data_IF_131371943377
#
_entry.id   IF_131371943377
#
_cell.length_a   1.000
_cell.length_b   1.000
_cell.length_c   1.000
_cell.angle_alpha   90.00
_cell.angle_beta   90.00
_cell.angle_gamma   90.00
#
_symmetry.space_group_name_H-M   'P 1'
#
loop_
_entity.id
_entity.type
_entity.pdbx_description
1 polymer ?
#
# COMPACT_ATOMS: atom_id res chain seq x y z
N UNK A 1 -12.19 -9.17 -1.82
CA UNK A 1 -11.05 -9.14 -1.04
C UNK A 1 -9.88 -8.44 -0.40
N UNK A 2 -9.35 -8.30 -1.53
CA UNK A 2 -7.84 -7.67 -1.48
C UNK A 2 -7.81 -6.65 -0.90
N UNK A 3 -8.77 -5.72 -0.50
CA UNK A 3 -8.42 -4.39 -0.26
C UNK A 3 -8.60 -5.13 1.86
N UNK A 4 -9.12 -5.95 2.14
CA UNK A 4 -8.40 -6.14 3.82
C UNK A 4 -7.12 -6.12 4.13
N UNK A 5 -6.26 -6.32 2.85
CA UNK A 5 -4.72 -6.31 3.29
C UNK A 5 -4.24 -4.38 3.94
N UNK A 6 -5.01 -3.68 3.12
CA UNK A 6 -4.96 -2.13 3.72
C UNK A 6 -4.64 -2.54 5.41
N UNK A 7 -5.64 -2.56 5.54
CA UNK A 7 -6.20 -2.72 7.04
C UNK A 7 -5.28 -3.72 7.92
N UNK A 8 -4.54 -4.81 7.22
CA UNK A 8 -4.26 -5.25 8.39
C UNK A 8 -2.62 -5.37 8.10
N UNK A 9 -2.26 -4.84 7.04
CA UNK A 9 -0.97 -3.95 6.95
C UNK A 9 -1.09 -2.85 7.68
N UNK A 10 -1.67 -2.18 7.97
CA UNK A 10 -1.26 -0.70 9.01
C UNK A 10 -1.70 -1.65 10.22
N UNK A 11 -2.16 -2.48 11.02
CA UNK A 11 -2.13 -3.42 11.96
C UNK A 11 -0.52 -3.93 12.36
N UNK A 12 0.32 -4.83 11.21
CA UNK A 12 1.18 -5.41 11.20
C UNK A 12 2.27 -4.30 11.37
N UNK A 13 2.05 -2.90 10.55
CA UNK A 13 3.20 -1.68 10.50
C UNK A 13 3.10 -1.31 11.71
N UNK A 14 2.44 -1.04 12.71
CA UNK A 14 1.79 -0.70 14.03
C UNK A 14 3.25 -1.78 14.61
N UNK A 15 3.09 -3.28 14.64
CA UNK A 15 3.45 -4.03 15.77
C UNK A 15 4.93 -4.11 15.12
N UNK A 16 5.61 -4.26 13.89
CA UNK A 16 6.53 -4.27 13.05
C UNK A 16 7.36 -3.07 13.15
N UNK A 17 7.38 -2.16 12.63
CA UNK A 17 7.73 -0.94 12.62
C UNK A 17 7.98 0.28 13.60
N UNK A 18 7.00 -0.16 14.84
CA UNK A 18 7.07 0.15 15.99
C UNK A 18 7.14 2.11 15.82
N UNK A 19 5.92 2.46 14.83
CA UNK A 19 5.79 3.63 14.44
C UNK A 19 4.70 3.77 14.92
N UNK A 20 4.35 5.34 15.82
CA UNK A 20 2.99 5.50 16.09
C UNK A 20 2.74 6.51 15.22
N UNK A 21 0.96 6.04 14.94
CA UNK A 21 0.07 6.44 14.07
C UNK A 21 -0.94 7.13 14.98
N UNK A 22 -1.34 8.40 14.71
CA UNK A 22 -2.28 8.96 15.25
C UNK A 22 -3.67 8.83 14.75
N UNK A 23 -4.90 9.36 15.84
CA UNK A 23 -6.29 8.59 15.87
C UNK A 23 -6.59 9.43 13.81
N UNK A 24 -6.20 10.06 13.76
CA UNK A 24 -6.79 10.99 11.92
C UNK A 24 -5.92 10.36 11.39
N UNK A 25 -4.68 9.63 11.23
CA UNK A 25 -3.94 8.68 10.58
C UNK A 25 -4.63 6.92 10.29
N UNK A 26 -5.10 7.22 11.15
CA UNK A 26 -5.96 5.47 11.48
C UNK A 26 -7.11 5.80 10.61
N UNK A 27 -8.13 6.57 10.73
CA UNK A 27 -9.15 7.10 10.22
C UNK A 27 -8.67 7.26 8.51
N UNK A 28 -7.84 7.94 8.35
CA UNK A 28 -7.30 7.77 7.08
C UNK A 28 -6.86 6.80 6.12
N UNK A 29 -6.10 5.91 6.90
CA UNK A 29 -5.91 4.25 5.99
C UNK A 29 -7.35 3.78 6.01
N UNK A 30 -8.23 3.70 6.84
CA UNK A 30 -9.89 3.16 7.24
C UNK A 30 -10.33 3.60 6.18
N UNK A 31 -10.54 4.80 5.64
CA UNK A 31 -11.39 5.82 4.49
C UNK A 31 -10.54 5.42 2.94
N UNK A 32 -8.94 5.18 2.74
CA UNK A 32 -8.36 4.42 2.30
C UNK A 32 -8.52 3.31 1.93
N UNK A 33 -9.12 2.56 2.50
CA UNK A 33 -9.64 1.13 2.43
C UNK A 33 -10.90 1.29 1.99
N UNK A 34 -11.55 1.77 2.33
CA UNK A 34 -12.99 2.23 1.64
C UNK A 34 -13.24 2.04 0.37
N UNK A 35 -12.60 3.62 0.15
CA UNK A 35 -12.75 4.30 -1.55
C UNK A 35 -11.67 3.40 -2.24
N UNK A 36 -10.91 2.56 -1.67
CA UNK A 36 -10.19 1.58 -2.82
C UNK A 36 -11.35 0.28 -2.60
N UNK A 37 -11.91 -0.16 -1.68
CA UNK A 37 -12.98 -1.10 -2.17
C UNK A 37 -14.50 -0.82 -2.80
N UNK A 38 -14.70 0.57 -2.60
CA UNK A 38 -15.62 1.07 -3.69
C UNK A 38 -15.69 1.26 -4.65
N UNK A 39 -14.31 1.50 -4.99
CA UNK A 39 -14.59 2.01 -7.04
C UNK A 39 -13.87 0.32 -7.40
N UNK A 40 -13.90 -0.53 -7.08
CA UNK A 40 -13.59 -2.50 -7.03
C UNK A 40 -14.87 -2.82 -7.23
N UNK A 41 -16.11 -2.20 -6.58
CA UNK A 41 -17.16 -2.70 -6.78
C UNK A 41 -17.82 -2.72 -8.49
N UNK A 42 -18.18 -3.95 -8.22
CA UNK A 42 -18.43 -3.73 -10.04
C UNK A 42 -20.13 -3.21 -10.10
N UNK A 43 -20.53 -2.24 -10.55
CA UNK A 43 -21.56 -1.94 -11.23
C UNK A 43 -22.95 -2.93 -11.03
N UNK A 44 -23.81 -2.64 -10.50
CA UNK A 44 -25.10 -3.86 -10.92
C UNK A 44 -25.58 -3.15 -12.57
N UNK A 45 -25.32 -3.77 -13.39
CA UNK A 45 -25.68 -3.27 -14.56
C UNK A 45 -25.37 -4.21 -15.68
N UNK A 46 -24.07 -5.50 -15.42
CA UNK A 46 -23.56 -6.76 -16.06
C UNK A 46 -24.50 -7.78 -15.50
N UNK A 47 -25.45 -8.24 -16.06
CA UNK A 47 -26.48 -9.56 -16.06
C UNK A 47 -25.90 -10.32 -14.89
N UNK A 48 -25.24 -10.11 -13.48
CA UNK A 48 -25.03 -11.05 -12.39
C UNK A 48 -25.16 -10.31 -11.00
N UNK A 49 -25.87 -9.75 -10.47
CA UNK A 49 -26.04 -9.50 -9.28
C UNK A 49 -26.48 -10.79 -8.64
N UNK A 50 -25.61 -11.70 -8.90
CA UNK A 50 -25.71 -13.05 -8.09
C UNK A 50 -25.32 -12.41 -6.50
N UNK A 51 -26.02 -13.13 -5.46
CA UNK A 51 -26.16 -13.10 -3.98
C UNK A 51 -24.59 -12.80 -3.69
N UNK A 52 -24.42 -11.11 -2.61
CA UNK A 52 -23.06 -10.77 -2.47
C UNK A 52 -22.22 -11.66 -1.24
N UNK A 53 -23.35 -12.50 -1.20
CA UNK A 53 -22.52 -13.38 0.20
C UNK A 53 -22.56 -15.15 -0.42
N UNK A 54 -23.08 -15.35 -1.61
CA UNK A 54 -23.01 -16.53 -2.41
C UNK A 54 -21.64 -17.35 -1.93
N UNK A 55 -20.79 -16.98 -2.12
CA UNK A 55 -19.35 -17.23 -2.22
C UNK A 55 -19.27 -18.32 -1.02
N UNK A 56 -18.60 -19.95 -1.00
CA UNK A 56 -18.70 -20.52 -0.04
C UNK A 56 -17.41 -20.07 1.17
N UNK A 57 -17.70 -20.88 2.26
CA UNK A 57 -17.04 -20.42 3.53
C UNK A 57 -15.58 -20.32 3.41
N UNK A 58 -15.45 -20.85 2.77
CA UNK A 58 -13.89 -21.81 2.46
C UNK A 58 -12.89 -20.40 1.76
N UNK A 59 -14.20 -19.53 0.71
CA UNK A 59 -13.50 -18.41 0.04
C UNK A 59 -13.09 -17.67 0.55
N UNK A 60 -14.11 -17.33 1.89
CA UNK A 60 -13.52 -16.34 2.11
C UNK A 60 -12.77 -15.94 3.36
N UNK A 61 -12.52 -17.43 4.01
CA UNK A 61 -11.27 -17.83 4.72
C UNK A 61 -10.40 -17.87 4.08
N UNK A 62 -10.06 -18.14 3.05
CA UNK A 62 -8.83 -17.97 1.98
C UNK A 62 -8.32 -17.09 1.49
N UNK A 63 -9.62 -16.28 1.16
CA UNK A 63 -9.37 -14.65 0.84
C UNK A 63 -8.55 -13.54 1.98
N UNK A 64 -9.41 -14.12 3.45
CA UNK A 64 -8.47 -13.32 4.90
C UNK A 64 -7.19 -13.66 4.65
N UNK A 65 -6.93 -15.01 4.94
CA UNK A 65 -5.74 -15.75 4.59
C UNK A 65 -4.65 -14.97 3.87
N UNK A 66 -5.25 -14.97 2.96
CA UNK A 66 -3.83 -14.70 1.69
C UNK A 66 -3.97 -12.78 1.67
N UNK A 67 -4.67 -12.00 2.17
CA UNK A 67 -4.89 -10.69 2.48
C UNK A 67 -3.74 -10.40 3.61
N UNK A 68 -3.76 -11.52 4.76
CA UNK A 68 -2.88 -11.24 5.92
C UNK A 68 -1.29 -11.36 5.51
N UNK A 69 -1.33 -12.46 4.39
CA UNK A 69 0.17 -12.83 4.18
C UNK A 69 0.48 -12.07 3.31
N UNK A 70 -0.13 -11.60 2.19
CA UNK A 70 0.27 -10.46 1.51
C UNK A 70 0.69 -8.91 2.46
N UNK A 71 -0.12 -8.35 3.19
CA UNK A 71 0.43 -7.69 4.37
C UNK A 71 1.31 -7.91 5.30
N UNK A 72 1.61 -9.10 4.96
CA UNK A 72 2.55 -9.75 5.78
C UNK A 72 4.16 -9.30 5.36
N UNK A 73 3.76 -10.30 4.29
CA UNK A 73 5.23 -10.05 3.04
C UNK A 73 5.65 -8.70 2.62
N UNK A 74 4.73 -7.85 2.75
CA UNK A 74 4.91 -6.26 2.60
C UNK A 74 5.51 -5.98 3.70
N UNK A 75 5.29 -5.76 5.33
CA UNK A 75 6.38 -5.05 5.94
C UNK A 75 7.34 -5.69 6.63
N UNK A 76 7.44 -7.23 6.21
CA UNK A 76 8.47 -7.89 6.27
C UNK A 76 9.65 -7.28 5.41
N UNK A 77 9.31 -7.23 4.03
CA UNK A 77 10.18 -6.77 3.00
C UNK A 77 10.42 -5.44 3.51
N UNK A 78 10.00 -4.08 4.11
CA UNK A 78 10.35 -3.27 4.62
C UNK A 78 11.37 -3.12 5.74
N UNK A 79 10.78 -4.31 6.54
CA UNK A 79 11.82 -4.14 7.87
C UNK A 79 12.66 -4.53 7.93
N UNK A 80 13.24 -5.67 6.23
CA UNK A 80 14.33 -6.42 6.03
C UNK A 80 15.37 -4.86 5.24
N UNK A 81 14.43 -4.44 4.33
CA UNK A 81 14.89 -3.34 3.43
C UNK A 81 15.80 -2.57 4.76
N UNK A 82 15.01 -1.52 5.72
CA UNK A 82 15.14 -0.80 6.52
C UNK A 82 16.26 -1.23 7.62
N UNK A 83 16.50 -2.88 8.20
CA UNK A 83 16.70 -2.73 8.93
C UNK A 83 18.66 -3.07 8.73
N UNK A 84 19.06 -3.40 7.62
CA UNK A 84 20.25 -3.41 6.82
C UNK A 84 21.12 -2.51 6.21
N UNK A 85 22.16 -2.49 6.25
CA UNK A 85 22.87 -0.86 5.90
C UNK A 85 23.56 -1.07 4.39
N UNK A 86 22.93 -2.58 3.63
CA UNK A 86 23.65 -2.78 2.38
C UNK A 86 23.18 -1.77 1.28
N UNK A 87 24.07 -1.70 0.28
CA UNK A 87 23.27 -1.24 -0.71
C UNK A 87 21.84 -1.62 -1.46
N UNK A 88 20.43 -0.97 -2.05
CA UNK A 88 19.74 -1.00 -2.16
C UNK A 88 19.94 -2.61 -3.70
N UNK A 89 20.52 -1.87 -4.06
CA UNK A 89 21.19 -3.16 -5.32
C UNK A 89 21.46 -4.47 -5.14
N UNK A 90 21.98 -4.71 -3.88
CA UNK A 90 22.24 -5.88 -3.55
C UNK A 90 21.05 -6.65 -2.35
N UNK A 91 20.43 -5.90 -1.97
CA UNK A 91 18.86 -6.22 -1.45
C UNK A 91 18.64 -6.50 -2.10
N UNK A 92 18.26 -6.42 -3.67
CA UNK A 92 17.00 -6.19 -4.58
C UNK A 92 17.57 -7.32 -5.08
N UNK A 93 18.77 -8.06 -5.53
CA UNK A 93 19.37 -9.12 -6.15
C UNK A 93 19.20 -10.02 -5.29
N UNK A 94 18.99 -10.51 -3.96
CA UNK A 94 18.59 -11.06 -3.44
C UNK A 94 17.52 -11.58 -2.95
N UNK A 95 15.96 -10.47 -3.03
CA UNK A 95 15.23 -11.03 -2.98
C UNK A 95 14.34 -11.08 -4.51
N UNK A 96 15.03 -10.38 -5.40
CA UNK A 96 14.50 -10.99 -6.51
C UNK A 96 15.43 -12.56 -7.07
N UNK A 97 16.17 -12.71 -6.30
CA UNK A 97 16.89 -14.37 -7.09
C UNK A 97 16.12 -14.80 -6.24
N UNK A 98 15.72 -15.23 -4.79
CA UNK A 98 14.91 -15.84 -4.39
C UNK A 98 13.10 -15.86 -4.75
N UNK A 99 12.80 -14.83 -5.47
CA UNK A 99 11.19 -14.69 -6.23
C UNK A 99 11.36 -15.13 -7.57
N UNK A 100 12.63 -15.62 -8.52
CA UNK A 100 12.78 -16.05 -9.13
C UNK A 100 12.67 -17.28 -8.87
N UNK A 101 13.55 -18.06 -8.14
CA UNK A 101 13.22 -19.44 -7.51
C UNK A 101 12.01 -19.69 -7.68
N UNK A 102 11.31 -19.56 -6.61
CA UNK A 102 9.90 -19.45 -6.39
C UNK A 102 9.01 -19.56 -7.34
N UNK A 103 8.86 -18.80 -8.22
CA UNK A 103 8.83 -18.73 -9.62
C UNK A 103 8.63 -19.44 -10.39
N UNK A 104 9.77 -20.11 -10.92
CA UNK A 104 10.30 -21.48 -11.55
C UNK A 104 9.79 -22.71 -10.68
N UNK A 105 10.12 -22.24 -9.70
CA UNK A 105 9.62 -23.73 -8.74
C UNK A 105 7.94 -24.20 -9.18
N UNK A 106 7.22 -22.86 -8.92
CA UNK A 106 6.05 -22.84 -9.25
C UNK A 106 5.58 -23.95 -10.68
N UNK A 107 6.24 -22.72 -11.79
CA UNK A 107 6.11 -23.50 -12.85
C UNK A 107 6.41 -24.75 -13.24
N UNK A 108 7.15 -25.61 -12.62
CA UNK A 108 7.51 -26.57 -12.78
C UNK A 108 6.59 -28.09 -11.98
N UNK A 109 6.10 -27.10 -10.58
CA UNK A 109 5.11 -28.02 -10.04
C UNK A 109 3.42 -28.12 -11.07
N UNK A 110 3.71 -27.18 -11.69
CA UNK A 110 2.42 -26.43 -12.24
C UNK A 110 2.16 -27.49 -13.96
N UNK A 111 3.43 -27.82 -14.29
CA UNK A 111 4.06 -28.71 -15.33
C UNK A 111 3.82 -30.37 -14.89
N UNK A 112 4.22 -30.65 -13.62
CA UNK A 112 4.28 -31.60 -13.16
C UNK A 112 2.64 -32.05 -12.98
N UNK A 113 1.70 -31.33 -12.29
CA UNK A 113 0.56 -31.61 -12.41
C UNK A 113 -0.29 -31.64 -13.24
N UNK A 114 -0.39 -30.88 -14.47
CA UNK A 114 -0.38 -31.07 -15.95
C UNK A 114 -0.04 -32.21 -16.70
N UNK A 115 0.84 -33.16 -16.00
CA UNK A 115 0.98 -34.16 -17.04
C UNK A 115 2.19 -33.89 -18.12
N UNK A 116 2.28 -33.12 -18.05
CA UNK A 116 3.30 -32.02 -19.59
C UNK A 116 2.45 -32.29 -20.83
N UNK A 117 1.34 -32.42 -20.76
CA UNK A 117 0.50 -32.61 -21.42
C UNK A 117 0.78 -31.23 -22.85
N UNK A 118 1.07 -29.68 -22.27
CA UNK A 118 1.71 -29.21 -23.35
C UNK A 118 2.80 -28.82 -23.51
N UNK A 119 3.87 -29.46 -23.34
CA UNK A 119 5.08 -29.25 -23.16
C UNK A 119 5.65 -28.98 -22.02
N UNK A 120 7.19 -28.68 -21.96
CA UNK A 120 8.16 -27.97 -20.94
C UNK A 120 7.82 -26.45 -20.75
N UNK A 121 7.80 -25.93 -19.55
CA UNK A 121 6.79 -24.47 -19.25
C UNK A 121 8.14 -23.03 -19.97
N UNK A 122 9.54 -24.32 -20.10
CA UNK A 122 10.70 -22.67 -21.05
C UNK A 122 10.58 -23.07 -22.55
N UNK A 123 9.67 -24.06 -23.24
CA UNK A 123 9.27 -24.27 -24.26
C UNK A 123 7.85 -23.24 -24.71
N UNK A 124 7.06 -23.01 -23.84
CA UNK A 124 5.64 -22.39 -23.44
C UNK A 124 6.39 -21.22 -23.28
N UNK A 125 7.08 -20.42 -22.52
CA UNK A 125 7.58 -19.29 -21.84
C UNK A 125 7.36 -18.33 -22.76
N UNK A 126 7.74 -18.11 -24.04
CA UNK A 126 7.58 -16.90 -25.40
C UNK A 126 6.63 -17.45 -25.87
N UNK A 127 5.49 -18.23 -26.42
CA UNK A 127 4.96 -18.32 -26.74
C UNK A 127 3.57 -17.42 -26.15
N UNK A 128 2.97 -16.83 -27.83
CA UNK A 128 1.72 -15.66 -27.84
C UNK A 128 2.82 -14.23 -27.34
N UNK A 129 3.98 -14.05 -27.05
CA UNK A 129 4.48 -12.72 -26.90
C UNK A 129 4.45 -12.09 -27.92
N UNK A 130 4.06 -11.07 -27.50
CA UNK A 130 3.52 -9.74 -28.38
C UNK A 130 4.28 -8.19 -28.12
N UNK A 131 4.41 -7.74 -28.41
CA UNK A 131 5.06 -5.83 -28.31
C UNK A 131 4.39 -5.91 -27.00
N UNK A 132 3.00 -5.55 -26.97
CA UNK A 132 2.39 -5.49 -26.14
C UNK A 132 2.54 -6.39 -24.70
N UNK A 133 2.84 -7.77 -24.61
CA UNK A 133 3.72 -8.24 -23.80
C UNK A 133 4.57 -8.25 -23.29
N UNK A 134 5.44 -7.64 -24.21
CA UNK A 134 7.02 -7.14 -23.28
C UNK A 134 7.00 -5.66 -23.03
N UNK A 135 5.89 -5.02 -23.26
CA UNK A 135 6.12 -3.49 -22.55
C UNK A 135 5.23 -3.78 -21.59
N UNK A 136 4.19 -4.93 -20.95
CA UNK A 136 4.12 -4.99 -19.76
C UNK A 136 5.18 -5.38 -18.79
N UNK A 137 5.84 -6.28 -19.48
CA UNK A 137 6.95 -6.91 -18.40
C UNK A 137 7.75 -5.95 -17.71
N UNK A 138 8.41 -4.91 -19.04
CA UNK A 138 9.09 -3.71 -18.50
C UNK A 138 8.49 -2.70 -17.78
N UNK A 139 7.36 -2.58 -17.59
CA UNK A 139 6.51 -1.97 -16.75
C UNK A 139 6.38 -2.26 -15.61
N UNK A 140 6.28 -3.80 -15.38
CA UNK A 140 6.10 -4.54 -14.21
C UNK A 140 7.61 -4.53 -13.44
N UNK A 141 8.53 -4.83 -13.62
CA UNK A 141 9.94 -4.68 -13.78
C UNK A 141 10.22 -3.05 -13.06
N UNK A 142 9.39 -2.41 -13.95
CA UNK A 142 10.26 -1.09 -13.02
C UNK A 142 9.26 -0.63 -12.30
N UNK A 143 8.48 -0.97 -11.92
CA UNK A 143 7.45 -0.57 -11.28
C UNK A 143 7.83 -1.43 -9.64
N UNK A 144 8.00 -2.26 -10.11
CA UNK A 144 8.77 -3.41 -8.93
C UNK A 144 10.39 -2.33 -8.09
N UNK A 145 11.04 -2.04 -8.84
CA UNK A 145 12.29 -1.37 -8.76
C UNK A 145 12.07 -0.44 -7.98
N UNK A 146 11.28 0.52 -8.18
CA UNK A 146 10.79 1.79 -7.64
C UNK A 146 9.76 1.63 -6.50
N UNK A 147 9.27 0.92 -6.41
CA UNK A 147 8.62 -0.05 -4.79
C UNK A 147 9.27 -0.16 -3.85
N UNK A 148 10.61 -1.20 -4.25
CA UNK A 148 11.93 -0.90 -3.93
C UNK A 148 12.38 -0.18 -2.77
N UNK A 149 12.49 1.05 -3.98
CA UNK A 149 12.91 2.03 -3.56
C UNK A 149 12.51 2.95 -2.51
N UNK A 150 10.94 3.07 -2.64
CA UNK A 150 10.09 3.59 -1.99
C UNK A 150 9.76 2.75 -0.48
N UNK A 151 10.23 1.06 -0.24
CA UNK A 151 10.14 0.53 0.86
C UNK A 151 11.50 0.91 1.65
N UNK A 152 12.61 1.33 0.86
CA UNK A 152 14.25 1.53 1.62
C UNK A 152 14.29 3.18 2.22
N UNK A 153 14.05 4.07 1.18
CA UNK A 153 13.66 5.43 1.38
C UNK A 153 12.60 6.32 1.57
N UNK A 154 11.87 5.54 1.69
CA UNK A 154 9.91 6.40 2.14
C UNK A 154 9.13 4.87 3.58
N UNK A 155 7.83 5.37 3.04
CA UNK A 155 6.88 4.88 3.97
C UNK A 155 6.25 3.74 3.26
N UNK A 156 5.93 2.74 3.58
CA UNK A 156 4.96 1.91 2.48
C UNK A 156 3.57 2.27 2.67
N UNK A 157 3.39 3.59 3.46
CA UNK A 157 2.11 4.51 3.50
C UNK A 157 2.21 5.46 1.90
N UNK A 158 3.27 5.87 1.98
CA UNK A 158 3.51 6.72 0.36
C UNK A 158 3.42 6.00 -0.45
N UNK A 159 3.82 4.47 -0.90
CA UNK A 159 3.34 3.43 -1.82
C UNK A 159 1.86 3.35 -2.27
N UNK A 160 1.68 2.89 -1.17
CA UNK A 160 -0.23 2.98 -0.97
C UNK A 160 -1.02 4.26 -1.55
N UNK A 161 -0.65 5.47 -1.49
CA UNK A 161 -0.74 6.20 -1.55
C UNK A 161 -0.89 6.96 -3.31
N UNK A 162 0.57 6.07 -3.49
CA UNK A 162 1.00 6.90 -4.53
C UNK A 162 0.12 5.48 -6.01
N UNK A 163 -0.17 4.69 -5.35
CA UNK A 163 -1.34 3.98 -6.17
C UNK A 163 -2.75 4.16 -6.05
N UNK A 164 -3.15 4.88 -5.10
CA UNK A 164 -4.35 5.73 -5.31
C UNK A 164 -4.59 6.92 -6.48
N UNK A 165 -3.36 7.59 -6.25
CA UNK A 165 -2.90 8.71 -7.49
C UNK A 165 -3.11 7.99 -8.93
N UNK A 166 -2.38 7.32 -8.93
CA UNK A 166 -2.06 6.49 -10.55
C UNK A 166 -3.68 5.58 -10.62
N UNK A 167 -4.77 5.48 -9.52
CA UNK A 167 -6.00 4.70 -10.26
C UNK A 167 -6.48 6.34 -10.71
N UNK A 168 -6.56 7.31 -10.08
CA UNK A 168 -7.80 8.46 -10.53
C UNK A 168 -6.43 8.85 -11.89
N UNK A 169 -5.26 8.95 -12.47
CA UNK A 169 -5.21 9.02 -13.31
C UNK A 169 -5.16 7.86 -14.67
N UNK A 170 -5.34 6.42 -14.18
CA UNK A 170 -5.66 5.50 -14.60
C UNK A 170 -7.39 5.87 -15.48
N UNK A 171 -8.01 6.15 -14.46
CA UNK A 171 -9.52 6.32 -15.25
C UNK A 171 -9.59 7.88 -15.81
N UNK A 172 -8.90 8.75 -15.83
CA UNK A 172 -9.17 10.17 -16.88
C UNK A 172 -8.20 9.63 -18.22
N UNK A 173 -7.49 8.79 -17.96
CA UNK A 173 -6.71 8.04 -19.70
C UNK A 173 -7.82 7.18 -19.95
N UNK A 174 -8.81 6.57 -19.59
CA UNK A 174 -9.34 5.41 -19.58
C UNK A 174 -10.39 5.92 -20.81
N UNK A 175 -11.11 6.98 -20.24
CA UNK A 175 -12.07 8.50 -20.10
C UNK A 175 -11.72 8.77 -22.02
N UNK A 176 -10.28 9.19 -21.66
CA UNK A 176 -9.79 9.88 -23.12
C UNK A 176 -9.51 9.25 -23.94
N UNK A 177 -8.50 8.12 -23.55
CA UNK A 177 -7.73 7.10 -24.67
C UNK A 177 -9.21 5.64 -25.15
N UNK A 178 -9.77 5.56 -23.95
CA UNK A 178 -10.82 4.34 -25.00
C UNK A 178 -12.48 5.01 -24.83
N UNK A 179 -13.01 6.15 -24.50
CA UNK A 179 -14.34 6.73 -24.25
C UNK A 179 -14.92 5.77 -23.50
N UNK A 180 -14.13 5.23 -22.21
CA UNK A 180 -14.83 4.78 -21.29
C UNK A 180 -15.83 5.10 -20.63
N UNK A 181 -16.67 4.58 -19.93
CA UNK A 181 -17.69 5.52 -19.19
C UNK A 181 -17.38 5.64 -18.07
N UNK A 182 -17.04 6.29 -17.22
CA UNK A 182 -16.49 6.24 -15.91
C UNK A 182 -17.47 5.66 -15.09
N UNK A 183 -17.37 4.51 -13.94
CA UNK A 183 -18.51 3.89 -13.32
C UNK A 183 -18.52 4.91 -12.12
N UNK A 184 -19.82 4.60 -11.38
CA UNK A 184 -20.50 6.09 -10.28
C UNK A 184 -19.32 5.96 -9.20
N UNK A 185 -19.32 4.00 -9.29
CA UNK A 185 -18.15 3.78 -7.99
C UNK A 185 -17.15 4.06 -8.16
N UNK A 186 -16.30 4.50 -9.26
CA UNK A 186 -14.94 4.21 -9.49
C UNK A 186 -14.87 5.84 -9.02
N UNK A 187 -15.59 6.54 -9.49
CA UNK A 187 -15.43 8.03 -9.34
C UNK A 187 -15.57 8.46 -7.90
N UNK A 188 -16.53 8.24 -7.21
CA UNK A 188 -16.84 8.19 -5.53
C UNK A 188 -15.48 7.07 -5.06
N UNK A 189 -15.24 6.47 -5.12
CA UNK A 189 -14.39 5.53 -4.49
C UNK A 189 -12.46 6.09 -4.99
N UNK A 190 -12.55 6.96 -5.96
CA UNK A 190 -11.68 8.10 -6.15
C UNK A 190 -11.53 9.27 -5.38
N UNK A 191 -12.76 9.88 -5.17
CA UNK A 191 -12.78 10.72 -4.18
C UNK A 191 -12.57 10.90 -2.67
N UNK A 192 -13.43 9.49 -2.19
CA UNK A 192 -12.90 9.04 -1.25
C UNK A 192 -11.23 9.11 -1.00
N UNK A 193 -10.65 8.44 -1.71
CA UNK A 193 -9.30 8.29 -2.13
C UNK A 193 -8.27 9.52 -1.84
N UNK A 194 -8.81 10.37 -2.67
CA UNK A 194 -8.32 12.07 -2.36
C UNK A 194 -8.25 12.84 -0.78
N UNK A 195 -9.69 12.64 -0.57
CA UNK A 195 -9.90 12.76 0.93
C UNK A 195 -9.21 12.47 1.53
N UNK A 196 -9.25 11.23 1.65
CA UNK A 196 -8.12 10.25 2.80
C UNK A 196 -6.34 11.21 2.54
N UNK A 197 -6.00 11.38 1.18
CA UNK A 197 -4.91 11.27 1.15
C UNK A 197 -4.47 12.84 1.71
N UNK A 198 -5.70 13.86 1.44
CA UNK A 198 -5.35 15.20 2.28
C UNK A 198 -5.60 14.79 3.75
N UNK A 199 -6.11 14.22 4.22
CA UNK A 199 -6.53 13.99 6.06
C UNK A 199 -5.09 13.39 6.47
N UNK A 200 -4.36 12.60 5.70
CA UNK A 200 -3.04 12.02 6.24
C UNK A 200 -2.17 12.77 6.57
N UNK A 201 -1.80 13.97 5.31
CA UNK A 201 -0.79 14.29 5.17
C UNK A 201 -0.79 16.07 5.73
N UNK A 202 -2.40 16.32 5.63
CA UNK A 202 -2.47 17.84 6.41
C UNK A 202 -2.07 17.92 7.77
N UNK A 203 -1.29 19.09 7.66
CA UNK A 203 -0.93 19.03 9.33
C UNK A 203 -1.52 19.00 10.29
N UNK A 204 -1.66 19.13 11.74
CA UNK A 204 -2.84 18.75 12.53
C UNK A 204 -3.68 20.36 12.99
N UNK A 205 -2.77 21.55 12.76
CA UNK A 205 -3.66 22.52 12.59
C UNK A 205 -4.21 23.21 11.56
N UNK A 206 -3.88 22.44 10.32
CA UNK A 206 -5.15 22.43 9.52
C UNK A 206 -6.41 22.01 8.80
N UNK A 207 -6.56 20.92 10.04
CA UNK A 207 -7.68 20.29 9.82
C UNK A 207 -8.19 20.57 11.13
N UNK A 208 -7.79 20.52 12.13
CA UNK A 208 -8.54 20.96 13.35
C UNK A 208 -8.16 22.60 14.09
N UNK A 209 -9.29 23.46 13.71
CA UNK A 209 -8.40 24.90 14.47
C UNK A 209 -8.49 24.15 15.94
N UNK A 210 -7.07 23.60 16.41
CA UNK A 210 -7.20 23.79 17.61
C UNK A 210 -6.03 24.84 18.21
N UNK A 211 -6.47 25.69 19.26
CA UNK A 211 -5.88 27.14 19.70
C UNK A 211 -4.56 26.85 20.16
N UNK A 212 -3.54 27.39 18.58
CA UNK A 212 -2.01 27.08 19.55
C UNK A 212 -1.92 27.41 20.84
N UNK A 213 -1.47 26.02 21.33
CA UNK A 213 -0.64 26.11 23.17
C UNK A 213 0.30 26.90 22.62
N UNK A 214 0.30 28.20 22.57
CA UNK A 214 1.30 29.25 23.23
C UNK A 214 2.29 28.31 24.32
N UNK A 215 3.57 27.70 24.00
CA UNK A 215 4.32 27.18 25.19
C UNK A 215 4.08 28.41 25.93
N UNK A 216 3.68 28.14 27.13
CA UNK A 216 4.48 29.85 28.14
C UNK A 216 5.54 29.46 28.47
N UNK A 217 6.41 30.73 28.27
CA UNK A 217 7.65 30.57 28.51
C UNK A 217 7.74 30.50 29.69
N UNK A 218 9.15 29.76 30.35
CA UNK A 218 9.16 29.33 31.65
C UNK A 218 9.53 30.87 32.08
N UNK A 219 8.43 30.91 33.29
CA UNK A 219 8.23 32.01 34.52
C UNK A 219 9.73 32.00 35.08
N UNK A 220 10.50 33.30 34.32
CA UNK A 220 12.01 33.70 35.18
C UNK A 220 11.29 33.62 36.74
N UNK A 221 11.80 32.50 37.42
CA UNK A 221 12.31 32.76 38.87
C UNK A 221 12.86 33.93 39.18
N UNK A 222 11.95 35.21 39.51
CA UNK A 222 12.65 35.82 40.59
C UNK A 222 13.93 35.39 41.51
N UNK A 223 15.41 35.82 41.24
CA UNK A 223 16.05 35.49 41.92
C UNK A 223 15.97 37.38 43.16
N UNK A 224 15.11 36.91 44.88
CA UNK A 224 15.59 36.87 45.78
C UNK A 224 16.61 37.70 46.10
N UNK A 225 16.99 38.48 45.64
CA UNK A 225 18.29 38.33 46.61
C UNK A 225 18.32 39.41 47.70
N UNK A 226 18.63 38.23 48.06
CA UNK A 226 18.91 38.69 49.84
C UNK A 226 19.47 39.96 50.32
N UNK A 227 19.32 40.99 50.32
CA UNK A 227 19.83 41.94 51.21
C UNK A 227 20.24 42.01 52.67
N UNK A 228 22.04 41.24 52.70
CA UNK A 228 22.41 41.24 53.69
C UNK A 228 23.09 42.94 53.96
N UNK A 229 22.27 43.18 54.96
CA UNK A 229 22.95 44.37 56.15
C UNK A 229 24.00 43.71 56.84
N UNK A 230 25.14 44.26 56.74
CA UNK A 230 26.17 44.38 57.90
C UNK A 230 26.65 45.50 57.99
N UNK A 231 26.36 45.91 58.96
CA UNK A 231 26.51 46.63 59.91
C UNK A 231 28.22 46.62 60.54
N UNK A 232 29.02 47.69 60.06
CA UNK A 232 30.21 47.79 61.21
C UNK A 232 31.20 48.52 59.97
#
# INVERSE_FOLDING_TARGET
MGNLKIVTTAILFRLFLRRRLSNLQWMAIVLLAVGTTTSQVKGCGEASCDSLFAAPIQGYMLGVLSACLSALAGVYTEFLMKKNNDSLYWQNVQLYTFGSIFNMARLVLDDYRGGYENGSWWQRLFNGYSITTWMVVLNLGSTGLLVSWLMKYADNIVKVYSTSLAMLLTMVLSVYLFNLKPTLQLLLGTIICMMSLHMYFAPPNMLVDLPTQVRAAPENLKEVAVERRTDS
#
